data_IF_012181366867
#
_entry.id   IF_012181366867
#
_cell.length_a   1.000
_cell.length_b   1.000
_cell.length_c   1.000
_cell.angle_alpha   90.00
_cell.angle_beta   90.00
_cell.angle_gamma   90.00
#
_symmetry.space_group_name_H-M   'P 1'
#
loop_
_entity.id
_entity.type
_entity.pdbx_description
1 polymer ?
#
# COMPACT_ATOMS: atom_id res chain seq x y z
N UNK A 1 1.44 12.60 -20.36
CA UNK A 1 0.25 11.87 -20.61
C UNK A 1 0.63 11.38 -22.19
N UNK A 2 0.80 10.38 -22.53
CA UNK A 2 0.91 9.92 -24.02
C UNK A 2 0.25 8.61 -23.63
N UNK A 3 -1.06 8.40 -24.91
CA UNK A 3 -1.92 7.29 -24.69
C UNK A 3 -1.45 6.70 -26.10
N UNK A 4 -1.17 5.32 -25.92
CA UNK A 4 -0.92 4.63 -27.16
C UNK A 4 -2.00 3.56 -27.35
N UNK A 5 -2.97 4.20 -28.54
CA UNK A 5 -4.25 2.97 -28.98
C UNK A 5 -3.57 2.27 -30.09
N UNK A 6 -3.41 0.94 -29.64
CA UNK A 6 -3.50 -0.40 -30.49
C UNK A 6 -4.86 -0.50 -31.46
N UNK A 7 -5.19 -0.71 -31.95
CA UNK A 7 -6.58 -1.18 -33.34
C UNK A 7 -6.56 -2.57 -33.94
N UNK A 8 -7.63 -2.71 -33.64
CA UNK A 8 -7.56 -4.19 -34.85
C UNK A 8 -6.67 -5.48 -34.28
N UNK A 9 -5.88 -5.64 -33.18
CA UNK A 9 -4.90 -6.48 -33.14
C UNK A 9 -5.87 -7.99 -32.61
N UNK A 10 -5.06 -8.76 -33.81
CA UNK A 10 -5.80 -10.48 -33.52
C UNK A 10 -5.27 -10.47 -32.24
N UNK A 11 -6.41 -11.34 -31.40
CA UNK A 11 -6.44 -12.56 -30.16
C UNK A 11 -5.50 -13.30 -29.86
N UNK A 12 -5.07 -13.94 -31.10
CA UNK A 12 -3.50 -14.69 -30.91
C UNK A 12 -2.83 -14.17 -31.07
N UNK A 13 -2.32 -12.44 -31.39
CA UNK A 13 -1.13 -11.56 -31.28
C UNK A 13 -0.99 -11.23 -29.83
N UNK A 14 -1.65 -11.68 -29.18
CA UNK A 14 -1.63 -10.85 -28.03
C UNK A 14 -0.60 -11.95 -26.99
N UNK A 15 0.12 -11.40 -25.83
CA UNK A 15 0.99 -11.94 -25.04
C UNK A 15 -0.60 -12.97 -23.78
N UNK A 16 0.42 -14.58 -23.49
CA UNK A 16 -0.30 -15.39 -23.18
C UNK A 16 -0.66 -15.01 -21.81
N UNK A 17 -0.32 -14.16 -21.11
CA UNK A 17 -0.88 -13.47 -19.52
C UNK A 17 -1.64 -12.98 -20.12
N UNK A 18 -1.59 -11.89 -20.95
CA UNK A 18 -3.06 -11.18 -20.92
C UNK A 18 -4.48 -12.05 -21.73
N UNK A 19 -4.32 -13.33 -22.39
CA UNK A 19 -5.09 -13.90 -23.02
C UNK A 19 -5.91 -14.67 -21.81
N UNK A 20 -4.80 -15.28 -21.01
CA UNK A 20 -4.97 -16.39 -19.89
C UNK A 20 -6.53 -15.71 -19.22
N UNK A 21 -6.85 -14.29 -18.78
CA UNK A 21 -7.29 -13.30 -17.74
C UNK A 21 -8.66 -13.16 -19.06
N UNK A 22 -9.00 -13.02 -20.26
CA UNK A 22 -9.61 -12.75 -21.71
C UNK A 22 -10.39 -14.18 -22.14
N UNK A 23 -11.91 -14.24 -21.54
CA UNK A 23 -13.26 -14.86 -22.64
C UNK A 23 -13.36 -14.10 -23.84
N UNK A 24 -12.57 -14.33 -25.12
CA UNK A 24 -13.41 -14.06 -26.36
C UNK A 24 -13.55 -15.22 -27.43
N UNK A 25 -14.24 -14.91 -28.06
CA UNK A 25 -14.43 -15.65 -29.06
C UNK A 25 -12.96 -15.73 -30.44
N UNK A 26 -12.95 -17.16 -30.76
CA UNK A 26 -11.76 -17.21 -31.48
C UNK A 26 -12.00 -16.18 -32.64
N UNK A 27 -10.64 -15.88 -33.36
CA UNK A 27 -10.60 -15.15 -34.22
C UNK A 27 -11.00 -13.39 -33.89
N UNK A 28 -11.05 -12.90 -32.71
CA UNK A 28 -11.69 -11.76 -32.45
C UNK A 28 -10.70 -10.92 -32.30
N UNK A 29 -10.93 -9.32 -32.67
CA UNK A 29 -10.25 -8.10 -32.78
C UNK A 29 -10.45 -7.30 -31.87
N UNK A 30 -9.09 -7.11 -30.90
CA UNK A 30 -9.18 -5.88 -29.61
C UNK A 30 -8.19 -4.80 -30.13
N UNK A 31 -8.89 -4.01 -29.00
CA UNK A 31 -8.04 -3.02 -29.07
C UNK A 31 -7.01 -2.75 -27.80
N UNK A 32 -5.80 -2.24 -27.98
CA UNK A 32 -4.99 -2.48 -26.99
C UNK A 32 -4.46 -0.79 -26.30
N UNK A 33 -4.72 -0.46 -25.31
CA UNK A 33 -4.62 1.01 -24.76
C UNK A 33 -3.90 0.55 -23.47
N UNK A 34 -2.87 1.50 -24.10
CA UNK A 34 -1.45 1.86 -23.20
C UNK A 34 -1.20 3.04 -22.57
N UNK A 35 -1.33 2.89 -21.58
CA UNK A 35 -1.05 4.30 -20.69
C UNK A 35 0.05 4.58 -19.28
N UNK A 36 0.83 5.55 -19.85
CA UNK A 36 1.86 5.44 -18.69
C UNK A 36 0.95 5.82 -16.89
N UNK A 37 1.01 4.70 -16.83
CA UNK A 37 0.36 4.68 -15.21
C UNK A 37 0.95 5.79 -14.36
N UNK A 38 0.29 7.20 -14.15
CA UNK A 38 0.62 7.75 -12.88
C UNK A 38 1.22 7.30 -11.86
N UNK A 39 2.24 7.23 -11.11
CA UNK A 39 2.88 6.97 -9.76
C UNK A 39 2.35 7.87 -9.13
N UNK A 40 1.33 7.70 -8.36
CA UNK A 40 0.12 7.96 -7.02
C UNK A 40 1.47 8.41 -6.07
N UNK A 41 1.55 9.25 -5.89
CA UNK A 41 3.18 9.85 -4.85
C UNK A 41 2.20 8.68 -3.71
N UNK A 42 3.07 8.38 -3.15
CA UNK A 42 2.60 7.52 -2.10
C UNK A 42 1.37 8.95 -0.86
N UNK A 43 0.24 8.76 -0.85
CA UNK A 43 -0.04 9.29 0.42
C UNK A 43 0.39 9.41 1.45
N UNK A 44 0.91 10.79 1.32
CA UNK A 44 1.65 10.96 2.48
C UNK A 44 0.60 11.86 3.05
N UNK A 45 -0.21 11.54 3.51
CA UNK A 45 -1.74 12.18 3.96
C UNK A 45 -2.47 10.94 4.36
N UNK A 46 -2.19 10.72 5.74
CA UNK A 46 -2.82 9.30 6.67
C UNK A 46 -4.36 9.12 5.76
N UNK A 47 -4.43 7.93 6.14
CA UNK A 47 -5.81 6.90 6.35
C UNK A 47 -6.14 7.63 7.00
N UNK A 48 -7.59 8.50 6.77
CA UNK A 48 -8.25 9.34 6.70
C UNK A 48 -9.13 9.56 8.35
N UNK A 49 -8.47 8.79 8.94
CA UNK A 49 -8.52 8.92 10.74
C UNK A 49 -7.83 9.86 10.77
N UNK A 50 -8.24 11.20 11.40
CA UNK A 50 -7.79 12.52 11.74
C UNK A 50 -6.14 11.86 13.06
N UNK A 51 -6.38 10.81 13.65
CA UNK A 51 -5.25 10.53 14.82
C UNK A 51 -4.60 10.29 14.19
N UNK A 52 -4.37 9.94 13.29
CA UNK A 52 -2.99 9.33 12.34
C UNK A 52 -1.82 10.43 12.11
N UNK A 53 -1.68 11.51 13.00
CA UNK A 53 -0.56 12.84 13.18
C UNK A 53 -0.38 12.97 14.14
N UNK A 54 -1.42 12.86 15.31
CA UNK A 54 -1.25 13.50 16.74
C UNK A 54 -0.07 12.95 17.89
N UNK A 55 0.45 11.78 17.64
CA UNK A 55 1.42 11.11 18.07
C UNK A 55 2.57 11.25 17.09
N UNK A 56 2.91 12.40 16.16
CA UNK A 56 4.57 12.60 15.57
C UNK A 56 4.94 13.54 16.74
N UNK A 57 4.09 14.69 17.27
CA UNK A 57 5.17 15.28 18.08
C UNK A 57 4.77 14.97 19.65
N UNK A 58 4.79 13.88 20.02
CA UNK A 58 5.42 13.47 20.94
C UNK A 58 6.47 12.90 21.41
N UNK A 59 7.29 13.30 22.28
CA UNK A 59 8.94 13.33 22.91
C UNK A 59 9.30 11.93 23.24
N UNK A 60 8.03 11.00 23.10
CA UNK A 60 8.62 9.28 23.11
C UNK A 60 9.13 8.87 21.79
N UNK A 61 8.37 9.53 20.75
CA UNK A 61 8.59 8.98 19.55
C UNK A 61 10.12 9.46 18.74
N UNK A 62 11.05 10.23 19.67
CA UNK A 62 12.31 10.13 19.48
C UNK A 62 13.00 8.86 19.15
N UNK A 63 12.43 8.25 20.59
CA UNK A 63 12.81 6.97 20.64
C UNK A 63 12.04 5.68 20.54
N UNK A 64 11.46 5.11 19.74
CA UNK A 64 10.47 4.07 19.31
C UNK A 64 10.81 2.74 20.33
N UNK A 65 11.81 2.81 20.26
CA UNK A 65 12.19 1.38 21.28
C UNK A 65 12.32 1.10 21.92
N UNK A 66 12.92 2.17 23.02
CA UNK A 66 13.17 1.99 24.62
C UNK A 66 11.46 2.64 24.77
N UNK A 67 10.40 3.41 23.92
CA UNK A 67 9.45 3.46 24.61
C UNK A 67 8.58 1.96 24.40
N UNK A 68 8.79 1.18 23.90
CA UNK A 68 7.98 -0.03 23.46
C UNK A 68 8.83 -1.28 24.15
N UNK A 69 10.02 -0.85 24.57
CA UNK A 69 10.61 -1.78 25.74
C UNK A 69 9.96 -1.28 27.23
N UNK A 70 9.70 0.12 27.80
CA UNK A 70 9.00 0.70 28.37
C UNK A 70 7.71 0.19 28.46
N UNK A 71 7.08 -0.14 27.42
CA UNK A 71 5.46 -0.74 27.28
C UNK A 71 5.03 -2.06 27.61
N UNK A 72 6.13 -2.58 27.36
CA UNK A 72 6.88 -4.09 27.60
C UNK A 72 7.29 -4.59 28.99
N UNK A 73 7.72 -3.61 29.66
CA UNK A 73 8.03 -3.72 31.27
C UNK A 73 7.31 -4.05 32.51
N UNK A 74 7.76 -4.93 33.15
CA UNK A 74 6.37 -5.48 34.18
C UNK A 74 5.74 -3.78 35.13
N UNK A 75 4.74 -4.21 34.89
CA UNK A 75 3.52 -2.64 35.44
C UNK A 75 3.90 -2.97 36.63
N UNK A 76 4.29 -4.29 37.22
CA UNK A 76 4.18 -4.86 38.82
C UNK A 76 5.36 -5.34 39.20
N UNK A 77 5.29 -5.00 40.15
CA UNK A 77 6.89 -5.90 40.71
C UNK A 77 5.92 -7.12 41.09
N UNK A 78 7.14 -8.14 41.22
CA UNK A 78 6.83 -9.61 42.30
C UNK A 78 5.77 -9.61 43.45
N UNK A 79 5.74 -8.37 43.93
CA UNK A 79 4.93 -8.01 44.94
C UNK A 79 4.12 -7.57 45.04
N UNK A 80 3.80 -7.05 43.99
CA UNK A 80 2.09 -6.39 43.22
C UNK A 80 1.76 -5.01 42.99
N UNK A 81 2.96 -4.44 43.71
CA UNK A 81 3.08 -2.91 43.87
C UNK A 81 3.54 -1.85 42.47
N UNK A 82 2.87 -0.89 41.94
CA UNK A 82 3.38 -0.54 40.80
C UNK A 82 4.53 0.48 40.74
N UNK A 83 5.69 -0.24 39.89
CA UNK A 83 6.78 0.81 40.07
C UNK A 83 6.77 1.74 39.43
N UNK A 84 5.96 3.12 39.84
CA UNK A 84 5.85 4.25 39.26
C UNK A 84 6.96 5.01 39.01
N UNK A 85 7.67 5.18 37.66
CA UNK A 85 8.57 5.88 37.17
C UNK A 85 8.02 7.16 36.22
#
# INVERSE_FOLDING_TARGET
>A
MNTLVIEHVAFDDLPEAWRAGMHVAANARVTVRIEEEQEQAPVTGGNGNPLFGMWRDRADMADVTRYAEQLRSARYGVDGWQSEK
#
